data_IF_684399078419
#
_entry.id   IF_684399078419
#
_cell.length_a   1.000
_cell.length_b   1.000
_cell.length_c   1.000
_cell.angle_alpha   90.00
_cell.angle_beta   90.00
_cell.angle_gamma   90.00
#
_symmetry.space_group_name_H-M   'P 1'
#
loop_
_entity.id
_entity.type
_entity.pdbx_description
1 polymer ?
#
# COMPACT_ATOMS: atom_id res chain seq x y z
N UNK A 1 -26.48 -1.23 -4.67
CA UNK A 1 -25.18 -0.80 -4.25
C UNK A 1 -23.72 -0.90 -5.04
N UNK A 2 -23.68 0.32 -5.58
CA UNK A 2 -21.95 0.10 -5.85
C UNK A 2 -20.62 -0.21 -4.90
N UNK A 3 -20.06 -1.22 -4.78
CA UNK A 3 -18.99 -1.03 -4.19
C UNK A 3 -17.59 -1.09 -4.93
N UNK A 4 -16.36 -0.75 -4.32
CA UNK A 4 -15.13 -1.38 -4.93
C UNK A 4 -14.84 -2.60 -4.63
N UNK A 5 -14.43 -3.39 -5.99
CA UNK A 5 -14.23 -5.09 -5.35
C UNK A 5 -12.64 -4.84 -5.46
N UNK A 6 -11.85 -5.10 -7.20
CA UNK A 6 -10.35 -5.15 -6.47
C UNK A 6 -9.61 -4.35 -7.28
N UNK A 7 -8.30 -4.23 -6.91
CA UNK A 7 -7.66 -3.09 -7.87
C UNK A 7 -6.02 -3.86 -8.60
N UNK A 8 -6.08 -4.00 -9.98
CA UNK A 8 -4.50 -4.69 -10.05
C UNK A 8 -3.79 -3.70 -10.33
N UNK A 9 -2.39 -4.47 -9.90
CA UNK A 9 -1.16 -3.56 -10.08
C UNK A 9 -0.02 -4.33 -10.29
N UNK A 10 0.76 -3.82 -11.55
CA UNK A 10 1.61 -4.76 -11.89
C UNK A 10 2.62 -4.54 -10.84
N UNK A 11 3.91 -5.95 -11.36
CA UNK A 11 4.68 -5.66 -10.00
C UNK A 11 5.98 -6.31 -11.18
N UNK A 12 7.02 -6.45 -10.58
CA UNK A 12 8.50 -7.01 -11.05
C UNK A 12 8.72 -8.27 -10.50
N UNK A 13 8.08 -8.07 -8.73
CA UNK A 13 7.90 -9.53 -8.26
C UNK A 13 6.69 -9.74 -7.26
N UNK A 14 5.16 -10.17 -7.78
CA UNK A 14 3.93 -9.78 -7.46
C UNK A 14 4.14 -10.65 -5.54
N UNK A 15 4.67 -11.80 -5.33
CA UNK A 15 4.63 -11.89 -4.17
C UNK A 15 5.94 -11.13 -3.10
N UNK A 16 6.36 -10.82 -3.73
CA UNK A 16 7.73 -9.76 -2.21
C UNK A 16 6.76 -8.12 -2.29
N UNK A 17 5.90 -7.85 -3.78
CA UNK A 17 5.54 -6.59 -3.59
C UNK A 17 4.23 -6.70 -2.77
N UNK A 18 3.52 -7.72 -2.87
CA UNK A 18 2.46 -7.57 -1.98
C UNK A 18 2.59 -8.21 -0.60
N UNK A 19 3.91 -9.39 0.16
CA UNK A 19 4.22 -9.32 1.51
C UNK A 19 4.59 -8.17 2.12
N UNK A 20 5.27 -7.36 1.52
CA UNK A 20 5.83 -5.72 1.73
C UNK A 20 4.51 -4.83 2.40
N UNK A 21 3.69 -4.68 1.36
CA UNK A 21 2.95 -4.06 1.53
C UNK A 21 1.78 -4.70 2.61
N UNK A 22 1.53 -5.79 2.38
CA UNK A 22 0.54 -6.47 3.68
C UNK A 22 1.69 -6.61 5.04
N UNK A 23 2.57 -6.33 4.74
CA UNK A 23 3.39 -6.27 6.28
C UNK A 23 3.27 -4.51 7.09
N UNK A 24 3.24 -3.95 5.73
CA UNK A 24 3.44 -2.25 6.55
C UNK A 24 1.50 -1.93 6.88
N UNK A 25 0.50 -2.50 6.39
CA UNK A 25 -0.53 -1.81 6.54
C UNK A 25 -0.94 -3.32 7.41
N UNK A 26 -0.55 -4.16 7.88
CA UNK A 26 -0.77 -4.98 8.68
C UNK A 26 -2.33 -5.98 8.71
N UNK A 27 -1.86 -6.38 7.40
CA UNK A 27 -3.10 -7.27 6.62
C UNK A 27 -2.57 -8.28 6.79
N UNK A 28 -3.13 -9.30 6.55
CA UNK A 28 -3.04 -10.58 6.63
C UNK A 28 -1.55 -11.22 5.55
N UNK A 29 -1.50 -12.79 5.59
CA UNK A 29 -0.62 -12.60 4.47
C UNK A 29 -1.31 -12.84 3.26
N UNK A 30 -0.47 -12.66 1.83
CA UNK A 30 -1.24 -12.48 0.60
C UNK A 30 -1.10 -14.05 0.49
N UNK A 31 -2.09 -14.31 -0.31
CA UNK A 31 -2.60 -15.56 -1.23
C UNK A 31 -2.78 -15.06 -2.96
N UNK A 32 -2.33 -17.07 -2.58
CA UNK A 32 -2.06 -16.66 -4.38
C UNK A 32 -3.72 -16.90 -5.17
N UNK A 33 -3.56 -15.98 -6.15
CA UNK A 33 -4.88 -16.35 -7.17
C UNK A 33 -4.25 -16.27 -8.99
N UNK A 34 -5.11 -16.62 -9.16
CA UNK A 34 -5.33 -17.01 -10.70
C UNK A 34 -5.14 -18.44 -10.91
N UNK A 35 -5.32 -19.04 -12.24
CA UNK A 35 -5.29 -20.28 -13.02
C UNK A 35 -3.77 -21.02 -12.47
N UNK A 36 -2.15 -19.78 -12.81
CA UNK A 36 -1.34 -20.37 -12.81
C UNK A 36 -0.86 -20.19 -11.56
N UNK A 37 -1.76 -19.69 -10.01
CA UNK A 37 -1.47 -19.23 -9.16
C UNK A 37 -0.15 -18.25 -9.24
N UNK A 38 0.15 -17.18 -9.95
CA UNK A 38 0.91 -16.50 -10.50
C UNK A 38 1.03 -15.06 -9.65
N UNK A 39 -0.17 -14.52 -9.25
CA UNK A 39 -0.76 -13.53 -8.98
C UNK A 39 -0.85 -13.08 -7.34
N UNK A 40 -0.83 -12.54 -7.11
CA UNK A 40 -0.92 -12.64 -5.29
C UNK A 40 -1.80 -11.49 -4.75
N UNK A 41 -2.82 -11.88 -3.84
CA UNK A 41 -3.76 -10.63 -3.45
C UNK A 41 -3.39 -10.35 -2.15
N UNK A 42 -3.69 -8.98 -1.62
CA UNK A 42 -3.97 -8.97 -0.39
C UNK A 42 -5.46 -8.20 0.09
N UNK A 43 -5.69 -9.37 1.06
CA UNK A 43 -7.52 -9.27 1.16
C UNK A 43 -7.75 -7.56 2.27
N UNK A 44 -9.03 -6.89 2.13
CA UNK A 44 -8.88 -5.56 2.85
C UNK A 44 -10.26 -6.19 3.80
N UNK A 45 -10.16 -5.02 4.64
CA UNK A 45 -11.07 -5.45 5.75
C UNK A 45 -12.29 -5.57 5.65
N UNK A 46 -12.58 -4.54 4.01
CA UNK A 46 -14.14 -4.28 3.62
C UNK A 46 -14.48 -5.71 3.11
N UNK A 47 -13.82 -6.55 2.16
CA UNK A 47 -13.61 -7.58 1.45
C UNK A 47 -13.23 -6.85 -0.47
N UNK A 48 -12.65 -5.89 0.17
CA UNK A 48 -12.21 -5.30 -1.18
C UNK A 48 -10.65 -6.15 -1.34
N UNK A 49 -10.15 -5.96 -2.41
CA UNK A 49 -8.57 -6.71 -2.31
C UNK A 49 -7.73 -6.08 -3.23
N UNK A 50 -6.26 -5.83 -2.90
CA UNK A 50 -5.28 -5.97 -4.48
C UNK A 50 -4.84 -7.28 -4.52
N UNK A 51 -4.34 -6.95 -6.15
CA UNK A 51 -3.65 -8.09 -6.68
C UNK A 51 -2.84 -7.66 -7.56
N UNK A 52 -1.46 -8.18 -7.19
CA UNK A 52 -0.57 -8.01 -8.28
C UNK A 52 0.05 -8.97 -8.61
N UNK A 53 0.17 -8.45 -10.35
CA UNK A 53 0.62 -9.38 -10.98
C UNK A 53 2.01 -9.32 -12.00
N UNK A 54 2.27 -10.15 -12.53
CA UNK A 54 3.73 -9.77 -13.10
C UNK A 54 3.77 -8.79 -14.79
N UNK A 55 4.30 -7.83 -14.86
CA UNK A 55 4.52 -7.41 -16.20
C UNK A 55 5.92 -6.83 -16.19
N UNK A 56 6.00 -7.07 -17.51
CA UNK A 56 7.62 -6.37 -18.01
C UNK A 56 7.86 -5.32 -17.52
N UNK A 57 6.73 -4.02 -17.89
CA UNK A 57 7.17 -3.09 -17.66
C UNK A 57 5.85 -2.52 -16.52
N UNK A 58 6.49 -1.63 -15.98
CA UNK A 58 5.58 -1.54 -14.26
C UNK A 58 5.66 -0.04 -14.51
N UNK A 59 4.24 0.79 -15.06
CA UNK A 59 3.84 2.08 -14.98
C UNK A 59 3.55 2.49 -13.75
N UNK A 60 3.61 3.36 -12.75
CA UNK A 60 3.41 4.04 -11.73
C UNK A 60 2.01 3.55 -11.59
N UNK A 61 1.36 3.55 -10.41
CA UNK A 61 0.20 3.24 -9.81
C UNK A 61 -0.02 4.34 -8.73
N UNK A 62 -1.02 4.89 -8.08
CA UNK A 62 -1.14 5.19 -6.67
C UNK A 62 -2.50 4.75 -6.25
N UNK A 63 -2.40 4.56 -5.16
CA UNK A 63 -3.27 4.04 -4.06
C UNK A 63 -3.67 4.59 -2.67
N UNK A 64 -4.41 4.85 -2.02
CA UNK A 64 -5.07 5.25 -1.10
C UNK A 64 -5.65 4.62 -0.14
N UNK A 65 -5.19 4.57 1.30
CA UNK A 65 -5.89 4.12 2.52
C UNK A 65 -6.51 4.66 3.76
N UNK A 66 -7.90 4.77 3.93
CA UNK A 66 -8.06 5.03 5.18
C UNK A 66 -8.23 4.47 6.29
N UNK A 67 -7.08 4.76 7.12
CA UNK A 67 -7.11 3.62 8.65
C UNK A 67 -7.61 4.67 10.19
N UNK A 68 -7.83 3.26 10.70
CA UNK A 68 -7.80 4.19 11.97
C UNK A 68 -6.65 4.60 12.81
N UNK A 69 -7.00 5.68 13.36
CA UNK A 69 -5.44 6.26 14.11
C UNK A 69 -4.33 5.39 15.08
N UNK A 70 -4.95 4.10 15.56
CA UNK A 70 -3.75 3.14 15.64
C UNK A 70 -3.53 2.14 14.91
N UNK A 71 -4.14 2.27 13.63
CA UNK A 71 -3.12 1.44 12.72
C UNK A 71 -2.31 2.29 11.45
N UNK A 72 -2.85 3.46 11.59
CA UNK A 72 -2.09 4.62 11.02
C UNK A 72 -0.59 4.63 11.52
N UNK A 73 -1.01 5.00 13.25
CA UNK A 73 0.44 5.04 13.92
C UNK A 73 1.44 3.81 13.89
N UNK A 74 1.04 2.62 13.69
CA UNK A 74 1.72 1.28 13.29
C UNK A 74 2.45 1.34 12.26
N UNK A 75 1.56 1.55 11.10
CA UNK A 75 2.24 1.73 9.61
C UNK A 75 3.19 2.93 9.73
N UNK A 76 3.60 3.59 9.82
CA UNK A 76 4.75 4.63 10.49
C UNK A 76 5.14 4.15 11.07
N UNK A 77 5.05 3.64 12.32
CA UNK A 77 6.25 2.60 13.04
C UNK A 77 7.05 1.52 11.84
N UNK A 78 6.32 1.02 11.63
CA UNK A 78 6.64 -0.30 10.78
C UNK A 78 7.92 0.18 9.31
N UNK A 79 7.37 1.43 9.06
CA UNK A 79 8.12 2.21 7.74
C UNK A 79 9.56 2.82 8.32
N UNK A 80 9.54 3.13 9.73
CA UNK A 80 10.59 3.77 10.67
C UNK A 80 11.70 2.65 10.91
N UNK A 81 10.87 1.61 11.50
CA UNK A 81 11.85 -0.11 11.97
C UNK A 81 12.50 -0.45 10.13
N UNK A 82 11.98 -0.46 9.13
CA UNK A 82 12.58 -0.50 7.82
C UNK A 82 13.42 0.56 7.29
N UNK A 83 13.44 1.55 8.08
CA UNK A 83 14.59 2.46 7.32
C UNK A 83 13.45 3.37 6.09
N UNK A 84 12.52 2.86 5.77
CA UNK A 84 11.67 3.30 4.50
C UNK A 84 11.19 4.41 4.40
N UNK A 85 11.65 5.38 3.82
CA UNK A 85 11.24 7.30 3.64
C UNK A 85 9.81 7.14 3.23
N UNK A 86 9.04 8.10 3.95
CA UNK A 86 7.74 8.22 3.91
C UNK A 86 8.03 9.98 4.02
N UNK A 87 6.93 10.50 3.55
CA UNK A 87 6.28 11.95 3.96
C UNK A 87 4.85 12.36 3.96
N UNK A 88 4.46 13.55 4.48
CA UNK A 88 2.98 13.88 4.23
C UNK A 88 2.46 14.64 2.90
N UNK A 89 3.54 14.40 1.62
CA UNK A 89 3.08 14.82 0.68
C UNK A 89 3.56 14.33 -0.90
N UNK A 90 2.41 14.29 -1.70
CA UNK A 90 2.98 13.44 -3.24
C UNK A 90 4.01 13.52 -3.93
N UNK A 91 4.33 15.08 -3.81
CA UNK A 91 5.34 15.45 -4.51
C UNK A 91 6.59 15.79 -3.34
N UNK A 92 6.43 15.28 -2.12
CA UNK A 92 7.49 15.30 -0.98
C UNK A 92 7.33 14.08 -0.33
N UNK A 93 7.42 12.79 -0.69
CA UNK A 93 7.19 11.67 -0.10
C UNK A 93 8.33 11.23 1.01
N UNK A 94 9.29 11.69 0.74
CA UNK A 94 10.59 11.58 2.00
C UNK A 94 10.74 12.71 2.74
N UNK A 95 9.90 13.75 2.95
CA UNK A 95 9.97 14.84 4.15
C UNK A 95 9.89 14.34 5.23
N UNK A 96 9.71 13.05 5.74
CA UNK A 96 9.53 11.79 7.78
C UNK A 96 8.41 13.09 8.00
N UNK A 97 7.38 13.94 7.70
CA UNK A 97 6.33 14.43 8.39
C UNK A 97 5.24 13.54 8.23
N UNK A 98 4.25 13.55 8.95
CA UNK A 98 3.39 12.34 8.90
C UNK A 98 1.64 13.75 9.60
N UNK A 99 1.73 14.85 9.51
CA UNK A 99 0.69 15.71 9.44
C UNK A 99 -0.20 15.88 8.30
N UNK A 100 -1.32 16.00 8.52
CA UNK A 100 -2.41 15.99 7.46
C UNK A 100 -2.63 17.49 7.53
N UNK A 101 -1.99 18.10 6.06
CA UNK A 101 -2.06 19.15 5.42
C UNK A 101 -4.10 18.99 4.69
N UNK A 102 -4.74 18.38 4.71
CA UNK A 102 -5.66 18.12 4.22
C UNK A 102 -6.94 18.62 4.95
N UNK A 103 -6.11 18.07 6.68
CA UNK A 103 -7.07 18.46 7.55
C UNK A 103 -7.55 17.02 8.44
N UNK A 104 -7.24 16.21 8.15
CA UNK A 104 -7.36 14.91 8.45
C UNK A 104 -6.35 15.14 10.00
N UNK A 105 -6.22 13.66 10.76
CA UNK A 105 -5.59 13.42 11.74
C UNK A 105 -4.08 12.93 11.66
N UNK A 106 -3.99 12.17 10.25
CA UNK A 106 -2.60 11.89 10.08
C UNK A 106 -2.71 11.58 8.14
N UNK A 107 -1.77 11.77 7.65
CA UNK A 107 -1.72 11.38 6.13
C UNK A 107 0.32 11.15 6.17
N UNK A 108 0.42 10.08 5.27
CA UNK A 108 1.74 9.71 4.75
C UNK A 108 1.53 8.87 3.22
N UNK A 109 2.52 9.10 2.83
CA UNK A 109 2.91 8.54 0.98
C UNK A 109 4.29 7.99 1.18
N UNK A 110 4.07 6.91 0.79
CA UNK A 110 5.62 6.37 0.43
C UNK A 110 5.49 5.17 -1.03
N UNK A 111 6.84 5.13 -1.33
CA UNK A 111 7.34 4.23 -2.35
C UNK A 111 7.45 2.83 -2.47
N UNK A 112 6.86 1.91 -3.21
CA UNK A 112 7.53 0.15 -3.33
C UNK A 112 8.58 0.63 -4.06
N UNK A 113 9.30 -0.86 -3.93
CA UNK A 113 10.32 -1.03 -5.48
C UNK A 113 9.94 -0.85 -6.69
N UNK A 114 8.76 -1.20 -7.06
CA UNK A 114 7.80 -0.72 -8.55
C UNK A 114 7.91 -0.02 -8.59
N UNK A 115 7.73 1.27 -7.65
CA UNK A 115 7.52 2.73 -8.04
C UNK A 115 6.40 3.74 -7.37
N UNK A 116 5.11 2.31 -7.44
CA UNK A 116 3.63 2.80 -6.90
C UNK A 116 4.07 3.51 -5.88
N UNK A 117 2.74 4.67 -5.76
CA UNK A 117 2.97 5.83 -4.60
C UNK A 117 1.86 5.08 -3.71
N UNK A 118 2.01 4.98 -2.81
CA UNK A 118 1.09 4.38 -1.42
C UNK A 118 0.87 5.55 -0.67
N UNK A 119 -0.67 5.44 0.32
CA UNK A 119 -0.96 6.62 0.61
C UNK A 119 -1.88 5.93 1.43
N UNK A 120 -1.42 6.57 2.98
CA UNK A 120 -2.49 5.59 4.04
C UNK A 120 -3.24 7.60 4.70
N UNK A 121 -3.69 7.36 5.32
CA UNK A 121 -4.40 8.59 5.72
C UNK A 121 -5.64 8.36 7.17
N UNK A 122 -5.59 8.90 8.07
CA UNK A 122 -6.68 8.56 9.14
C UNK A 122 -7.29 10.28 9.56
#
# INVERSE_FOLDING_TARGET
MLRFDHIGLPAHDPLASARALAELLGAGPPTADGEDHDMFRIDLDDGAFLLFSAAPEVPAGHVAFHLDPPRFAAVVERLRARHQPFGNRPDDPRNGRTDDELGGAGRVYFVDDNGHLFEVAC
#
